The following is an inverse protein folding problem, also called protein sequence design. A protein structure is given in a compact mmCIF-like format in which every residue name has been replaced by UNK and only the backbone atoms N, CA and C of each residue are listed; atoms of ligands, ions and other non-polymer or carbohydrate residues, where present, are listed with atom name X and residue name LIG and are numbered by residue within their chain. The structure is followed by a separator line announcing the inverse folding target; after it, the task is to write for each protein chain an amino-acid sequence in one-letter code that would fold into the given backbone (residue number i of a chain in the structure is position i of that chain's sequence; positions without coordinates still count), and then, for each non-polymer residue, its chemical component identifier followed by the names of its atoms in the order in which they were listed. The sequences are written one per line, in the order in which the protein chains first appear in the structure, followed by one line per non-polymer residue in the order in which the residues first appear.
data_IF_315219914590
#
_entry.id   IF_315219914590
#
_cell.length_a   1.000
_cell.length_b   1.000
_cell.length_c   1.000
_cell.angle_alpha   90.00
_cell.angle_beta   90.00
_cell.angle_gamma   90.00
#
_symmetry.space_group_name_H-M   'P 1'
#
loop_
_entity.id
_entity.type
_entity.pdbx_description
1 polymer ?
#
# COMPACT_ATOMS: atom_id res chain seq x y z
N UNK A 1 -17.54 10.29 12.06
CA UNK A 1 -16.85 9.55 11.66
C UNK A 1 -17.17 10.45 10.02
N UNK A 2 -16.01 10.28 9.28
CA UNK A 2 -15.73 11.25 7.94
C UNK A 2 -16.44 10.44 7.04
N UNK A 3 -17.34 11.52 6.15
CA UNK A 3 -18.32 10.89 5.16
C UNK A 3 -18.00 11.73 4.15
N UNK A 4 -17.93 11.43 2.14
CA UNK A 4 -17.65 11.80 1.52
C UNK A 4 -18.96 11.94 0.90
N UNK A 5 -20.00 12.78 -0.18
CA UNK A 5 -21.33 12.39 -0.19
C UNK A 5 -22.25 11.90 0.27
N UNK A 6 -22.35 11.62 1.74
CA UNK A 6 -22.94 11.06 2.74
C UNK A 6 -22.92 9.15 2.76
N UNK A 7 -21.89 8.95 1.79
CA UNK A 7 -21.33 7.43 2.23
C UNK A 7 -19.54 7.80 2.93
N UNK A 8 -19.83 6.52 3.89
CA UNK A 8 -18.66 5.94 4.78
C UNK A 8 -17.63 6.10 3.81
N UNK A 9 -16.63 7.04 4.19
CA UNK A 9 -14.93 7.04 4.20
C UNK A 9 -14.29 5.94 4.28
N UNK A 10 -13.38 5.48 3.34
CA UNK A 10 -12.85 4.47 3.32
C UNK A 10 -11.75 4.80 4.18
N UNK A 11 -11.10 3.46 5.35
CA UNK A 11 -10.07 3.94 6.51
C UNK A 11 -8.78 3.95 5.91
N UNK A 12 -8.68 3.52 4.72
CA UNK A 12 -7.45 3.41 4.18
C UNK A 12 -7.36 5.40 3.43
N UNK A 13 -7.98 5.39 3.26
CA UNK A 13 -7.68 6.96 3.17
C UNK A 13 -7.22 7.79 4.60
N UNK A 14 -7.76 7.88 5.79
CA UNK A 14 -7.84 8.91 6.29
C UNK A 14 -5.88 8.47 7.13
N UNK A 15 -6.42 6.80 7.00
CA UNK A 15 -5.06 6.53 7.58
C UNK A 15 -3.73 6.75 6.52
N UNK A 16 -3.96 7.06 5.24
CA UNK A 16 -2.84 7.46 4.16
C UNK A 16 -2.13 8.90 4.46
N UNK A 17 -3.91 9.17 4.91
CA UNK A 17 -2.90 11.09 5.27
C UNK A 17 -2.18 11.09 6.08
N UNK A 18 -2.71 10.17 7.42
CA UNK A 18 -2.21 10.32 8.65
C UNK A 18 -0.02 10.49 8.76
N UNK A 19 -0.42 9.06 7.74
CA UNK A 19 1.21 8.51 7.83
C UNK A 19 1.92 9.38 6.83
N UNK A 20 1.43 10.04 5.92
CA UNK A 20 1.46 11.42 4.86
C UNK A 20 2.27 12.63 5.94
N UNK A 21 1.27 12.96 7.22
CA UNK A 21 1.68 14.17 7.40
C UNK A 21 2.65 13.80 8.55
N UNK A 22 2.80 12.49 9.33
CA UNK A 22 3.68 11.70 9.98
C UNK A 22 4.95 11.97 9.60
N UNK A 23 5.26 11.35 8.16
CA UNK A 23 6.51 11.19 7.72
C UNK A 23 6.84 13.03 7.17
N UNK A 24 6.02 13.62 6.96
CA UNK A 24 6.69 15.30 7.24
C UNK A 24 6.88 15.37 8.44
N UNK A 25 6.40 15.43 9.39
CA UNK A 25 6.77 15.79 10.87
C UNK A 25 8.56 14.97 11.12
N UNK A 26 8.31 13.70 10.43
CA UNK A 26 9.74 12.58 10.73
C UNK A 26 10.82 13.48 9.64
N UNK A 27 10.61 14.26 8.30
CA UNK A 27 11.62 14.82 7.51
C UNK A 27 12.24 16.05 8.38
N UNK A 28 11.08 17.33 8.85
CA UNK A 28 11.01 18.38 9.13
C UNK A 28 12.14 18.14 10.78
N UNK A 29 11.59 17.06 12.06
CA UNK A 29 12.91 16.61 12.81
C UNK A 29 14.26 16.01 12.50
N UNK A 30 14.24 15.28 11.35
CA UNK A 30 15.49 15.31 10.78
C UNK A 30 16.26 16.08 10.14
N UNK A 31 15.71 16.81 9.36
CA UNK A 31 16.04 18.10 9.09
C UNK A 31 17.34 19.05 9.84
N UNK A 32 15.92 19.11 11.22
CA UNK A 32 16.54 20.08 12.16
C UNK A 32 17.83 19.27 12.88
N UNK A 33 17.47 18.43 13.12
CA UNK A 33 18.48 17.73 13.64
C UNK A 33 20.09 17.61 12.66
N UNK A 34 20.23 17.15 11.88
CA UNK A 34 20.94 17.52 11.06
C UNK A 34 21.59 18.77 11.01
N UNK A 35 21.15 19.83 10.67
CA UNK A 35 21.49 21.39 10.64
C UNK A 35 22.44 21.49 12.29
N UNK A 36 21.70 21.28 13.46
CA UNK A 36 22.06 21.02 14.85
C UNK A 36 23.83 20.64 15.02
N UNK A 37 23.19 19.64 14.67
CA UNK A 37 24.67 18.71 14.41
C UNK A 37 25.63 19.08 13.74
N UNK A 38 24.97 19.32 12.31
CA UNK A 38 26.05 19.63 11.68
C UNK A 38 27.00 21.86 11.92
N UNK A 39 25.97 22.54 12.24
CA UNK A 39 26.56 23.86 13.24
C UNK A 39 27.51 23.25 14.83
N UNK A 40 27.06 22.42 15.39
CA UNK A 40 27.81 21.81 16.74
C UNK A 40 28.88 21.50 16.07
N UNK A 41 29.14 20.28 15.11
CA UNK A 41 30.85 20.15 14.62
C UNK A 41 31.46 20.87 13.88
N UNK A 42 30.81 22.00 13.22
CA UNK A 42 31.62 23.40 12.72
C UNK A 42 32.23 24.07 14.14
N UNK A 43 31.47 24.20 15.06
CA UNK A 43 32.14 25.05 16.36
C UNK A 43 33.28 24.06 17.20
N UNK A 44 33.36 22.94 17.02
CA UNK A 44 33.56 22.05 18.29
C UNK A 44 35.34 21.84 17.18
N UNK A 45 35.71 22.03 16.41
CA UNK A 45 36.60 22.21 15.24
C UNK A 45 37.21 20.25 15.17
N UNK A 46 35.98 19.38 15.81
CA UNK A 46 36.67 18.37 15.48
C UNK A 46 36.91 17.80 13.97
N UNK A 47 38.22 17.00 13.67
CA UNK A 47 38.46 16.67 12.62
C UNK A 47 36.60 15.73 11.96
N UNK A 48 36.99 15.96 10.39
CA UNK A 48 35.46 16.07 9.73
C UNK A 48 35.28 14.99 9.21
N UNK A 49 35.74 13.68 10.13
CA UNK A 49 35.60 12.31 9.89
C UNK A 49 34.02 12.01 10.03
N UNK A 50 33.37 12.32 8.75
CA UNK A 50 32.03 10.98 8.61
C UNK A 50 31.70 10.49 9.41
N UNK A 51 29.92 11.51 9.63
CA UNK A 51 29.04 11.15 10.79
C UNK A 51 28.40 11.76 9.91
N UNK A 52 27.76 10.76 8.87
CA UNK A 52 27.28 11.06 7.97
C UNK A 52 25.76 10.40 8.01
N UNK A 53 25.46 10.15 9.00
CA UNK A 53 24.77 9.53 9.76
C UNK A 53 23.13 10.37 10.12
N UNK A 54 23.47 11.26 10.33
CA UNK A 54 22.47 12.50 10.07
C UNK A 54 22.30 12.62 8.65
N UNK A 55 22.47 12.45 7.84
CA UNK A 55 22.58 12.58 6.14
C UNK A 55 21.18 10.97 5.67
N UNK A 56 21.93 10.46 6.02
CA UNK A 56 21.58 9.03 6.03
C UNK A 56 20.21 8.89 6.61
N UNK A 57 20.17 9.15 7.63
CA UNK A 57 19.02 9.51 8.50
C UNK A 57 17.67 10.01 7.73
N UNK A 58 18.16 11.55 7.47
CA UNK A 58 17.26 12.72 5.99
C UNK A 58 17.05 11.86 5.35
N UNK A 59 18.36 11.25 4.61
CA UNK A 59 17.75 10.46 3.55
C UNK A 59 17.01 9.41 3.12
N UNK A 60 17.16 8.59 3.81
CA UNK A 60 15.94 7.41 4.63
C UNK A 60 14.54 8.30 4.51
N UNK A 61 14.22 8.91 5.56
CA UNK A 61 13.09 10.07 5.76
C UNK A 61 12.28 10.18 5.12
N UNK A 62 13.42 11.02 3.76
CA UNK A 62 12.65 11.44 2.48
C UNK A 62 12.48 10.56 1.56
N UNK A 63 13.14 9.40 1.56
CA UNK A 63 12.28 8.15 0.75
C UNK A 63 11.34 7.28 1.33
N UNK A 64 10.71 7.26 2.24
CA UNK A 64 9.85 7.37 3.29
C UNK A 64 8.57 8.43 3.23
N UNK A 65 8.92 9.26 2.95
CA UNK A 65 8.25 10.42 3.06
C UNK A 65 7.75 10.53 1.52
N UNK A 66 8.56 10.21 0.43
CA UNK A 66 8.27 9.98 -1.02
C UNK A 66 7.10 8.78 -1.04
N UNK A 67 7.31 7.57 -0.34
CA UNK A 67 6.46 6.22 -0.56
C UNK A 67 5.09 6.68 0.10
N UNK A 68 4.78 7.58 1.05
CA UNK A 68 3.73 8.09 1.44
C UNK A 68 3.39 9.01 0.97
N UNK A 69 3.57 10.15 0.02
CA UNK A 69 3.15 11.10 -1.03
C UNK A 69 2.20 9.78 -2.06
N UNK A 70 3.22 9.02 -2.55
CA UNK A 70 2.70 8.52 -3.83
C UNK A 70 1.05 7.86 -2.94
N UNK A 71 1.25 7.37 -2.02
CA UNK A 71 0.25 6.38 -1.25
C UNK A 71 -1.06 7.21 -1.04
N UNK A 72 -0.89 8.66 -0.65
CA UNK A 72 -1.62 9.39 -0.10
C UNK A 72 -2.38 9.93 -1.78
N UNK A 73 -1.37 10.42 -2.43
CA UNK A 73 -2.29 11.00 -3.79
C UNK A 73 -2.85 9.64 -4.56
N UNK A 74 -2.67 8.23 -4.11
CA UNK A 74 -3.65 7.04 -5.10
C UNK A 74 -4.97 7.16 -4.08
N UNK A 75 -4.76 7.32 -2.73
CA UNK A 75 -6.38 7.09 -1.83
C UNK A 75 -6.97 8.82 -2.33
N UNK A 76 -6.57 9.87 -2.33
CA UNK A 76 -7.18 10.91 -2.43
C UNK A 76 -7.81 10.76 -4.04
N UNK A 77 -6.96 10.31 -4.88
CA UNK A 77 -7.23 9.73 -6.68
C UNK A 77 -8.46 8.92 -6.06
N UNK A 78 -8.75 7.82 -5.23
CA UNK A 78 -10.00 7.02 -4.81
C UNK A 78 -10.96 7.67 -4.37
N UNK A 79 -11.04 8.46 -3.74
CA UNK A 79 -11.51 9.91 -3.06
C UNK A 79 -12.37 10.56 -3.62
N UNK A 80 -11.77 11.44 -4.56
CA UNK A 80 -12.06 12.19 -5.83
C UNK A 80 -12.69 11.01 -6.61
N UNK A 81 -12.82 10.30 -6.94
CA UNK A 81 -13.30 9.44 -8.12
C UNK A 81 -15.04 8.64 -7.24
N UNK A 82 -15.04 8.64 -5.53
CA UNK A 82 -16.12 8.37 -5.64
C UNK A 82 -17.10 9.74 -5.25
N UNK A 83 -16.26 10.99 -5.33
CA UNK A 83 -17.04 12.32 -5.71
C UNK A 83 -17.44 12.84 -7.09
N UNK A 84 -17.32 11.67 -8.04
CA UNK A 84 -17.36 11.76 -9.38
C UNK A 84 -19.32 11.48 -10.27
N UNK A 85 -20.24 11.97 -10.10
CA UNK A 85 -21.49 11.45 -10.37
C UNK A 85 -21.06 10.50 -11.72
N UNK A 86 -22.17 9.47 -11.06
CA UNK A 86 -21.73 8.05 -12.39
C UNK A 86 -22.75 8.42 -13.26
N UNK A 87 -22.17 9.04 -14.05
CA UNK A 87 -22.15 8.83 -15.97
C UNK A 87 -22.99 7.52 -15.90
N UNK A 88 -24.18 7.18 -16.27
CA UNK A 88 -24.66 6.50 -16.81
C UNK A 88 -24.34 5.65 -17.74
N UNK A 89 -22.82 4.98 -17.53
CA UNK A 89 -22.00 4.02 -17.74
C UNK A 89 -22.30 2.31 -17.27
N UNK A 90 -23.43 1.71 -17.56
CA UNK A 90 -23.61 0.79 -17.29
C UNK A 90 -22.69 -0.21 -18.40
N UNK A 91 -22.19 -0.17 -18.83
CA UNK A 91 -21.55 -0.55 -19.85
C UNK A 91 -19.34 -1.03 -19.79
N UNK A 92 -18.97 -0.22 -18.36
CA UNK A 92 -17.68 -0.80 -18.40
C UNK A 92 -17.45 -1.13 -17.24
N UNK A 93 -18.14 -0.64 -16.22
CA UNK A 93 -17.56 -1.02 -14.99
C UNK A 93 -17.94 -2.28 -14.14
N UNK A 94 -18.82 -3.52 -15.05
CA UNK A 94 -19.11 -4.75 -14.84
C UNK A 94 -17.99 -5.75 -15.03
N UNK A 95 -16.61 -4.76 -15.97
CA UNK A 95 -15.50 -5.67 -16.50
C UNK A 95 -14.65 -5.73 -15.47
N UNK A 96 -14.34 -4.06 -14.74
CA UNK A 96 -13.31 -3.98 -13.97
C UNK A 96 -13.78 -4.82 -12.27
N UNK A 97 -15.44 -4.75 -11.97
CA UNK A 97 -15.70 -5.74 -10.84
C UNK A 97 -15.61 -7.22 -11.04
N UNK A 98 -15.77 -7.43 -12.28
CA UNK A 98 -15.42 -9.57 -12.76
C UNK A 98 -13.97 -9.33 -13.07
N UNK A 99 -13.37 -9.02 -13.03
CA UNK A 99 -11.94 -8.81 -13.35
C UNK A 99 -11.33 -8.27 -11.40
N UNK A 100 -11.47 -7.52 -10.48
CA UNK A 100 -11.02 -7.78 -9.33
C UNK A 100 -11.51 -9.00 -8.66
N UNK A 101 -12.83 -9.37 -8.99
CA UNK A 101 -13.47 -11.16 -8.66
C UNK A 101 -12.81 -12.04 -8.45
N UNK A 102 -12.19 -11.87 -10.11
CA UNK A 102 -11.60 -12.98 -10.92
C UNK A 102 -10.07 -13.27 -10.50
N UNK A 103 -9.65 -12.48 -10.05
CA UNK A 103 -8.08 -12.42 -9.03
C UNK A 103 -8.04 -12.94 -7.76
N UNK A 104 -9.35 -12.62 -6.76
CA UNK A 104 -9.50 -13.46 -5.44
C UNK A 104 -10.17 -14.42 -5.79
N UNK A 105 -10.52 -15.18 -7.15
CA UNK A 105 -11.03 -16.50 -7.11
C UNK A 105 -9.87 -17.19 -7.28
N UNK A 106 -8.61 -16.76 -7.75
CA UNK A 106 -7.64 -17.59 -8.29
C UNK A 106 -6.78 -18.26 -7.20
N UNK A 107 -6.88 -17.05 -5.81
CA UNK A 107 -5.60 -17.68 -4.95
C UNK A 107 -6.35 -18.97 -4.10
N UNK A 108 -7.10 -19.39 -4.54
CA UNK A 108 -8.11 -20.22 -3.36
C UNK A 108 -7.36 -21.84 -4.22
N UNK A 109 -7.06 -21.84 -5.69
CA UNK A 109 -7.14 -22.99 -6.26
C UNK A 109 -5.84 -23.27 -6.11
N UNK A 110 -4.60 -23.04 -5.65
CA UNK A 110 -3.41 -23.96 -5.28
C UNK A 110 -2.79 -24.44 -4.65
N UNK A 111 -3.48 -24.37 -3.46
CA UNK A 111 -3.59 -25.09 -1.88
C UNK A 111 -4.13 -26.51 -1.65
N UNK A 112 -5.26 -27.19 -3.24
CA UNK A 112 -5.73 -28.25 -2.92
C UNK A 112 -5.28 -29.24 -3.97
N UNK A 113 -4.24 -29.03 -4.33
CA UNK A 113 -3.68 -30.20 -5.52
C UNK A 113 -2.57 -30.96 -4.92
N UNK A 114 -1.98 -30.45 -4.10
CA UNK A 114 -0.94 -31.67 -3.22
C UNK A 114 -2.13 -32.49 -1.79
N UNK A 115 -3.29 -32.80 -2.32
CA UNK A 115 -3.47 -34.06 -1.29
C UNK A 115 -4.58 -35.07 -1.38
N UNK A 116 -4.48 -35.12 -2.67
CA UNK A 116 -5.51 -36.45 -2.61
C UNK A 116 -5.16 -37.59 -3.63
N UNK A 117 -3.90 -38.21 -3.61
CA UNK A 117 -3.32 -39.37 -4.13
C UNK A 117 -3.65 -40.48 -3.05
N UNK A 118 -4.66 -40.75 -2.94
CA UNK A 118 -4.96 -42.20 -2.19
C UNK A 118 -6.71 -42.48 -2.11
N UNK A 119 -6.94 -43.26 -3.33
CA UNK A 119 -8.24 -44.37 -2.57
C UNK A 119 -8.75 -45.33 -3.93
N UNK A 120 -8.37 -45.84 -4.57
CA UNK A 120 -9.25 -47.22 -4.38
C UNK A 120 -10.71 -47.10 -4.86
N UNK A 121 -10.92 -47.94 -6.44
CA UNK A 121 -12.44 -48.78 -6.29
C UNK A 121 -11.99 -49.31 -7.98
N UNK A 122 -11.92 -50.22 -8.08
CA UNK A 122 -12.43 -51.52 -8.38
C UNK A 122 -13.78 -51.80 -8.69
N UNK A 123 -14.13 -52.36 -10.15
CA UNK A 123 -15.63 -52.91 -10.27
C UNK A 123 -16.04 -51.64 -11.68
N UNK A 124 -15.96 -52.33 -12.82
CA UNK A 124 -16.95 -52.54 -14.17
C UNK A 124 -16.60 -53.82 -14.97
N UNK A 125 -17.15 -54.43 -15.56
CA UNK A 125 -18.74 -54.97 -15.30
C UNK A 125 -19.27 -56.06 -16.49
N UNK A 126 -20.26 -56.50 -15.94
CA UNK A 126 -20.86 -57.69 -16.49
C UNK A 126 -21.64 -57.42 -17.70
N UNK A 127 -21.73 -58.38 -18.70
CA UNK A 127 -22.85 -59.15 -19.64
C UNK A 127 -23.21 -57.95 -20.34
N UNK A 128 -23.25 -57.89 -21.94
CA UNK A 128 -23.86 -58.81 -22.58
C UNK A 128 -23.48 -58.72 -24.47
N UNK A 129 -24.30 -60.08 -24.99
CA UNK A 129 -24.22 -60.88 -26.43
C UNK A 129 -23.07 -61.13 -26.77
#
# INVERSE_FOLDING_TARGET
MERLRSSPLHANISTALDRHLESIHIVQSRRKDEIVNASNRQRQGVPRCQDDRDVFALASAIKEMCVATRKARTTLWCALQMTLPKTASTAGQTDAEKALQDIVNCEDKVHESLNSSNSINQRSEANKR
#
